data_IF_316415869981
#
_entry.id   IF_316415869981
#
_cell.length_a   1.000
_cell.length_b   1.000
_cell.length_c   1.000
_cell.angle_alpha   90.00
_cell.angle_beta   90.00
_cell.angle_gamma   90.00
#
_symmetry.space_group_name_H-M   'P 1'
#
loop_
_entity.id
_entity.type
_entity.pdbx_description
1 polymer ?
#
# COMPACT_ATOMS: atom_id res chain seq x y z
N UNK A 1 8.09 21.37 -22.41
CA UNK A 1 9.15 20.43 -21.30
C UNK A 1 9.32 18.96 -22.09
N UNK A 2 10.67 18.58 -22.66
CA UNK A 2 10.57 17.87 -23.62
C UNK A 2 10.58 16.51 -21.52
N UNK A 3 9.86 15.44 -22.26
CA UNK A 3 10.59 14.08 -21.57
C UNK A 3 11.34 13.96 -21.00
N UNK A 4 12.18 13.82 -19.75
CA UNK A 4 13.45 13.48 -19.91
C UNK A 4 13.96 11.99 -20.16
N UNK A 5 15.16 12.24 -21.26
CA UNK A 5 15.62 10.41 -21.99
C UNK A 5 14.89 9.45 -20.61
N UNK A 6 14.43 8.21 -21.50
CA UNK A 6 14.08 7.33 -20.65
C UNK A 6 14.73 6.75 -19.42
N UNK A 7 16.28 6.43 -20.15
CA UNK A 7 17.28 5.88 -18.88
C UNK A 7 17.43 7.18 -17.85
N UNK A 8 17.11 7.73 -18.15
CA UNK A 8 17.28 9.06 -16.54
C UNK A 8 15.61 9.31 -15.63
N UNK A 9 14.66 8.32 -16.16
CA UNK A 9 14.02 8.15 -15.22
C UNK A 9 14.22 7.14 -13.83
N UNK A 10 13.25 7.30 -12.79
CA UNK A 10 13.03 6.50 -11.51
C UNK A 10 12.75 4.84 -12.14
N UNK A 11 13.24 3.75 -11.00
CA UNK A 11 12.55 2.90 -10.94
C UNK A 11 11.25 2.91 -11.05
N UNK A 12 10.17 1.72 -11.48
CA UNK A 12 9.21 1.95 -11.54
C UNK A 12 8.28 2.01 -9.84
N UNK A 13 9.33 0.93 -8.99
CA UNK A 13 8.64 1.13 -7.48
C UNK A 13 8.92 2.86 -6.74
N UNK A 14 9.95 3.33 -6.63
CA UNK A 14 10.12 4.98 -6.59
C UNK A 14 9.23 6.13 -7.10
N UNK A 15 9.01 5.57 -8.48
CA UNK A 15 7.96 6.41 -9.38
C UNK A 15 6.36 6.34 -8.66
N UNK A 16 5.94 4.90 -8.42
CA UNK A 16 4.81 4.47 -7.83
C UNK A 16 4.75 5.58 -6.38
N UNK A 17 5.42 5.33 -5.46
CA UNK A 17 5.58 5.54 -4.18
C UNK A 17 5.82 7.24 -3.95
N UNK A 18 6.14 7.60 -4.81
CA UNK A 18 5.75 8.95 -5.10
C UNK A 18 4.35 9.25 -5.55
N UNK A 19 3.65 8.78 -5.29
CA UNK A 19 2.05 9.08 -6.09
C UNK A 19 1.25 7.89 -5.58
N UNK A 20 1.66 7.13 -4.60
CA UNK A 20 0.88 5.94 -3.71
C UNK A 20 0.39 6.71 -2.73
N UNK A 21 -1.44 6.80 -3.04
CA UNK A 21 -2.16 7.61 -1.66
C UNK A 21 -2.13 6.64 -0.64
N UNK A 22 -1.97 5.45 -0.98
CA UNK A 22 -2.08 4.27 0.25
C UNK A 22 -0.65 3.81 0.79
N UNK A 23 0.14 3.95 0.43
CA UNK A 23 1.54 3.88 0.56
C UNK A 23 1.84 3.99 2.68
N UNK A 24 2.54 3.07 2.88
CA UNK A 24 2.70 2.84 4.44
C UNK A 24 1.02 2.65 5.30
N UNK A 25 0.05 2.39 4.57
CA UNK A 25 -1.68 2.41 5.51
C UNK A 25 -1.67 0.78 5.39
N UNK A 26 -2.61 1.00 6.47
CA UNK A 26 -3.67 -0.04 6.58
C UNK A 26 -4.63 -0.56 5.72
N UNK A 27 -4.58 -1.17 5.01
CA UNK A 27 -5.01 -2.05 3.42
C UNK A 27 -6.04 -2.93 4.21
N UNK A 28 -7.20 -3.40 3.28
CA UNK A 28 -7.45 -4.54 3.02
C UNK A 28 -7.27 -4.95 1.70
N UNK A 29 -6.70 -6.10 0.69
CA UNK A 29 -6.72 -6.25 -0.63
C UNK A 29 -8.09 -7.81 -0.48
N UNK A 30 -8.81 -6.78 -1.24
CA UNK A 30 -10.10 -8.01 -1.49
C UNK A 30 -9.92 -8.65 -3.02
N UNK A 31 -9.83 -10.01 -2.79
CA UNK A 31 -9.24 -10.91 -4.20
C UNK A 31 -10.70 -11.84 -4.03
N UNK A 32 -11.04 -12.86 -4.95
CA UNK A 32 -12.02 -12.99 -5.48
C UNK A 32 -12.53 -14.23 -4.53
N UNK A 33 -11.32 -14.90 -4.00
CA UNK A 33 -11.92 -16.62 -2.83
C UNK A 33 -11.74 -15.77 -0.95
N UNK A 34 -10.95 -14.09 -1.01
CA UNK A 34 -10.56 -14.18 0.55
C UNK A 34 -10.56 -12.82 0.64
N UNK A 35 -10.08 -12.00 1.36
CA UNK A 35 -9.16 -10.70 1.82
C UNK A 35 -8.24 -11.23 2.78
N UNK A 36 -7.51 -9.94 2.61
CA UNK A 36 -6.18 -9.99 3.61
C UNK A 36 -6.15 -8.85 3.65
N UNK A 37 -5.80 -8.52 4.73
CA UNK A 37 -5.48 -7.31 5.88
C UNK A 37 -4.18 -6.76 6.17
N UNK A 38 -3.21 -5.91 5.65
CA UNK A 38 -1.98 -5.50 6.58
C UNK A 38 -1.69 -3.99 5.76
N UNK A 39 -0.08 -3.85 5.72
CA UNK A 39 0.09 -2.52 5.40
C UNK A 39 0.71 -2.58 4.03
N UNK A 40 0.25 -1.41 3.27
CA UNK A 40 0.75 -1.36 2.01
C UNK A 40 2.33 -0.67 1.71
N UNK A 41 3.21 -1.72 1.21
CA UNK A 41 4.42 -1.00 1.39
C UNK A 41 4.81 -0.96 -0.66
N UNK A 42 3.73 -0.33 -1.24
CA UNK A 42 4.12 0.01 -2.37
C UNK A 42 4.18 -1.59 -3.63
N UNK A 43 4.78 -1.32 -4.65
CA UNK A 43 4.98 -2.12 -5.81
C UNK A 43 6.36 -2.64 -5.67
N UNK A 44 6.65 -3.83 -6.29
CA UNK A 44 8.00 -4.13 -6.73
C UNK A 44 7.79 -3.96 -7.79
N UNK A 45 8.88 -4.55 -8.79
CA UNK A 45 9.66 -4.19 -10.04
C UNK A 45 8.77 -4.43 -11.01
N UNK A 46 8.02 -5.50 -10.93
CA UNK A 46 6.83 -6.30 -12.21
C UNK A 46 5.30 -5.59 -11.56
N UNK A 47 5.32 -4.48 -10.91
CA UNK A 47 4.44 -3.59 -10.50
C UNK A 47 3.15 -4.92 -9.34
N UNK A 48 3.44 -5.88 -8.87
CA UNK A 48 2.78 -6.55 -7.95
C UNK A 48 2.16 -6.11 -6.77
N UNK A 49 1.20 -5.67 -5.86
CA UNK A 49 1.31 -4.97 -4.36
C UNK A 49 2.26 -5.48 -3.64
N UNK A 50 2.67 -5.10 -2.87
CA UNK A 50 3.61 -5.60 -1.84
C UNK A 50 2.32 -5.52 -0.14
N UNK A 51 2.56 -6.43 0.23
CA UNK A 51 1.27 -5.96 1.88
C UNK A 51 2.28 -6.78 2.09
N UNK A 52 2.54 -6.05 3.81
CA UNK A 52 2.86 -6.51 4.91
C UNK A 52 1.83 -6.79 5.87
N UNK A 53 1.97 -7.83 6.43
CA UNK A 53 0.98 -8.93 7.24
C UNK A 53 2.33 -9.63 8.81
N UNK A 54 1.26 -9.91 9.93
CA UNK A 54 2.05 -10.41 10.68
C UNK A 54 3.40 -11.25 9.88
N UNK A 55 2.97 -12.66 8.78
CA UNK A 55 3.39 -13.41 8.53
C UNK A 55 4.53 -12.73 7.67
N UNK A 56 4.83 -11.62 7.14
CA UNK A 56 5.44 -11.15 6.40
C UNK A 56 5.27 -10.00 5.34
N UNK A 57 6.26 -9.86 3.79
CA UNK A 57 5.79 -9.17 3.21
C UNK A 57 5.15 -10.44 1.98
N UNK A 58 4.44 -9.89 1.27
CA UNK A 58 4.00 -10.99 0.17
C UNK A 58 3.84 -10.34 -1.05
N UNK A 59 3.40 -10.19 -2.14
CA UNK A 59 3.13 -9.75 -3.45
C UNK A 59 2.20 -10.09 -4.52
N UNK A 60 1.23 -9.56 -4.18
CA UNK A 60 0.03 -9.74 -5.19
C UNK A 60 -0.37 -9.13 -6.50
N UNK A 61 -0.38 -9.23 -7.54
CA UNK A 61 -1.10 -8.98 -8.96
C UNK A 61 -2.27 -8.94 -8.97
N UNK A 62 -3.13 -8.76 -7.93
CA UNK A 62 -4.98 -9.06 -8.29
C UNK A 62 -5.37 -8.49 -6.72
N UNK A 63 -6.27 -8.48 -7.04
CA UNK A 63 -7.36 -7.43 -5.80
C UNK A 63 -7.66 -6.25 -6.38
N UNK A 64 -8.52 -5.57 -4.86
CA UNK A 64 -9.10 -4.43 -5.01
C UNK A 64 -8.61 -4.13 -3.54
N UNK A 65 -7.28 -2.90 -3.87
CA UNK A 65 -7.05 -2.80 -2.27
C UNK A 65 -8.03 -1.34 -1.54
N UNK A 66 -8.19 -1.79 -0.65
CA UNK A 66 -9.18 -0.48 0.18
C UNK A 66 -8.31 0.02 1.16
N UNK A 67 -8.63 1.23 1.41
CA UNK A 67 -8.08 1.65 3.11
C UNK A 67 -9.40 0.80 4.36
N UNK A 68 -8.50 0.77 5.32
CA UNK A 68 -8.98 0.25 6.66
C UNK A 68 -9.13 1.82 7.57
N UNK A 69 -10.78 1.65 7.92
CA UNK A 69 -11.01 2.46 8.80
C UNK A 69 -10.13 2.54 10.42
N UNK A 70 -8.77 3.42 10.50
CA UNK A 70 -8.32 3.66 11.97
C UNK A 70 -9.57 4.33 12.27
N UNK A 71 -9.91 3.07 13.41
CA UNK A 71 -10.23 3.45 14.72
C UNK A 71 -9.72 4.49 15.56
N UNK A 72 -9.84 5.75 15.28
CA UNK A 72 -9.25 6.85 16.19
C UNK A 72 -9.40 6.08 17.47
N UNK A 73 -8.45 6.04 18.53
CA UNK A 73 -8.83 5.50 20.10
C UNK A 73 -9.83 6.84 20.25
N UNK A 74 -10.85 6.73 21.34
CA UNK A 74 -11.49 7.58 21.56
C UNK A 74 -10.66 8.36 22.70
N UNK A 75 -10.70 9.65 22.65
CA UNK A 75 -9.63 10.33 23.75
C UNK A 75 -9.76 9.91 25.20
N UNK A 76 -9.20 9.09 25.30
CA UNK A 76 -9.15 8.89 27.15
C UNK A 76 -9.85 10.00 27.68
N UNK A 77 -11.21 9.30 28.30
CA UNK A 77 -12.23 9.89 28.93
C UNK A 77 -11.59 9.95 30.59
N UNK A 78 -10.57 10.79 30.63
CA UNK A 78 -9.99 11.04 31.79
C UNK A 78 -11.24 11.17 32.85
N UNK A 79 -11.64 10.45 33.80
CA UNK A 79 -13.13 10.80 34.62
C UNK A 79 -12.62 10.22 35.56
N UNK A 80 -13.67 11.12 36.94
CA UNK A 80 -12.59 12.17 37.59
C UNK A 80 -11.54 11.59 38.31
#
# INVERSE_FOLDING_TARGET
AFARHPADRPALPARWHALDTYADRAVCLHRAHDTLCGTNRGIDEQGRLLLETADGISAYSEGETRLRPQLLSPPTQEQP
#
